data_IF_709321581966
#
_entry.id   IF_709321581966
#
_cell.length_a   1.000
_cell.length_b   1.000
_cell.length_c   1.000
_cell.angle_alpha   90.00
_cell.angle_beta   90.00
_cell.angle_gamma   90.00
#
_symmetry.space_group_name_H-M   'P 1'
#
loop_
_entity.id
_entity.type
_entity.pdbx_description
1 polymer ?
#
# COMPACT_ATOMS: atom_id res chain seq x y z
N UNK A 1 -3.33 9.52 31.03
CA UNK A 1 -3.50 10.34 29.95
C UNK A 1 -2.02 10.87 28.94
N UNK A 2 -0.90 10.85 29.35
CA UNK A 2 0.51 11.28 28.91
C UNK A 2 0.87 10.16 28.04
N UNK A 3 0.68 8.54 28.30
CA UNK A 3 1.14 8.32 27.34
C UNK A 3 0.25 7.82 25.86
N UNK A 4 -0.71 8.22 26.38
CA UNK A 4 -1.80 8.04 24.72
C UNK A 4 -1.12 8.81 23.82
N UNK A 5 -1.01 10.03 23.71
CA UNK A 5 -0.72 11.26 23.42
C UNK A 5 0.45 10.73 22.86
N UNK A 6 1.56 10.34 23.39
CA UNK A 6 3.05 9.91 23.03
C UNK A 6 3.20 8.91 21.79
N UNK A 7 2.34 7.60 21.93
CA UNK A 7 1.87 6.74 20.96
C UNK A 7 1.24 7.28 19.67
N UNK A 8 -0.02 7.93 19.49
CA UNK A 8 -0.45 8.64 18.55
C UNK A 8 0.80 9.79 17.93
N UNK A 9 1.68 10.31 17.95
CA UNK A 9 2.59 10.81 17.91
C UNK A 9 3.91 10.27 16.89
N UNK A 10 4.02 9.02 17.88
CA UNK A 10 4.88 8.02 17.18
C UNK A 10 4.43 7.66 15.61
N UNK A 11 3.33 6.93 15.91
CA UNK A 11 2.21 6.30 14.96
C UNK A 11 2.37 7.38 13.48
N UNK A 12 2.02 8.31 14.16
CA UNK A 12 1.93 9.69 13.14
C UNK A 12 3.84 10.57 12.10
N UNK A 13 4.44 10.22 13.19
CA UNK A 13 5.81 10.28 12.93
C UNK A 13 6.47 8.90 11.91
N UNK A 14 6.05 7.80 12.50
CA UNK A 14 6.48 6.33 11.48
C UNK A 14 5.46 6.76 10.06
N UNK A 15 3.82 6.96 9.86
CA UNK A 15 3.28 6.90 9.49
C UNK A 15 3.80 8.36 7.59
N UNK A 16 4.52 9.16 8.52
CA UNK A 16 5.02 10.56 7.97
C UNK A 16 6.17 10.11 6.64
N UNK A 17 7.17 9.16 7.98
CA UNK A 17 8.31 8.63 7.51
C UNK A 17 8.11 7.92 6.07
N UNK A 18 7.15 6.81 6.30
CA UNK A 18 6.66 5.90 5.20
C UNK A 18 6.23 6.70 4.15
N UNK A 19 5.29 7.93 4.47
CA UNK A 19 4.96 8.34 3.14
C UNK A 19 6.30 8.82 1.98
N UNK A 20 7.21 9.39 3.18
CA UNK A 20 7.95 10.04 2.17
C UNK A 20 9.16 8.96 1.71
N UNK A 21 9.14 7.13 2.18
CA UNK A 21 9.63 6.26 1.64
C UNK A 21 8.87 5.88 0.40
N UNK A 22 7.41 5.94 0.47
CA UNK A 22 7.16 5.82 -0.62
C UNK A 22 6.86 7.35 -2.12
N UNK A 23 7.61 8.17 -1.79
CA UNK A 23 7.55 9.10 -2.38
C UNK A 23 9.18 8.46 -3.21
N UNK A 24 10.14 8.17 -2.79
CA UNK A 24 11.42 7.75 -2.76
C UNK A 24 11.64 6.51 -3.53
N UNK A 25 11.17 5.50 -3.11
CA UNK A 25 11.34 4.27 -3.49
C UNK A 25 11.17 3.94 -4.32
N UNK A 26 10.33 4.47 -5.55
CA UNK A 26 10.40 4.42 -7.24
C UNK A 26 11.47 5.42 -7.54
N UNK A 27 12.21 6.02 -7.39
CA UNK A 27 12.95 6.66 -8.00
C UNK A 27 14.49 5.13 -8.16
N UNK A 28 14.61 4.37 -7.20
CA UNK A 28 15.61 3.69 -7.21
C UNK A 28 15.31 2.35 -8.04
N UNK A 29 14.05 2.44 -8.60
CA UNK A 29 13.67 1.92 -10.54
C UNK A 29 14.22 3.00 -11.16
N UNK A 30 14.80 3.96 -11.33
CA UNK A 30 14.67 4.34 -12.42
C UNK A 30 13.87 5.10 -12.79
N UNK A 31 12.52 5.64 -12.45
CA UNK A 31 11.59 5.87 -12.26
C UNK A 31 10.81 5.26 -14.00
N UNK A 32 11.75 4.22 -14.46
CA UNK A 32 10.19 3.70 -15.36
C UNK A 32 9.41 2.91 -15.04
N UNK A 33 8.27 3.14 -15.71
CA UNK A 33 6.72 2.30 -15.68
C UNK A 33 6.98 0.94 -15.67
N UNK A 34 7.85 0.43 -15.93
CA UNK A 34 7.79 -0.95 -16.04
C UNK A 34 8.30 -1.74 -14.84
N UNK A 35 9.14 -1.45 -14.19
CA UNK A 35 10.09 -1.51 -13.30
C UNK A 35 9.57 -1.31 -12.02
N UNK A 36 8.79 -0.06 -11.86
CA UNK A 36 7.42 0.46 -11.25
C UNK A 36 6.27 -0.44 -10.78
N UNK A 37 5.58 -1.11 -11.73
CA UNK A 37 4.12 -1.45 -11.79
C UNK A 37 5.12 -3.28 -11.42
N UNK A 38 6.08 -3.87 -11.69
CA UNK A 38 6.79 -4.84 -11.29
C UNK A 38 6.29 -5.12 -9.90
N UNK A 39 8.06 -4.58 -9.73
CA UNK A 39 7.72 -4.50 -8.41
C UNK A 39 7.17 -3.77 -7.06
N UNK A 40 6.38 -3.03 -7.17
CA UNK A 40 5.39 -2.31 -6.26
C UNK A 40 5.69 -1.27 -5.12
N UNK A 41 6.85 -1.56 -4.96
CA UNK A 41 8.05 -0.97 -4.23
C UNK A 41 7.08 0.55 -3.13
N UNK A 42 6.26 0.69 -3.53
CA UNK A 42 5.23 1.75 -3.44
C UNK A 42 4.25 1.54 -2.30
N UNK A 43 4.41 0.21 -2.29
CA UNK A 43 3.13 -1.03 -1.64
C UNK A 43 3.40 -0.85 -0.36
N UNK A 44 4.85 -1.09 -0.36
CA UNK A 44 5.65 -2.07 1.05
C UNK A 44 5.53 -1.03 2.35
N UNK A 45 5.31 0.44 2.14
CA UNK A 45 5.50 0.90 3.10
C UNK A 45 3.61 1.42 3.80
N UNK A 46 3.19 1.46 2.69
CA UNK A 46 1.52 1.42 3.01
C UNK A 46 1.20 0.48 4.07
N UNK A 47 1.32 -0.95 3.50
CA UNK A 47 1.14 -2.29 4.11
C UNK A 47 1.65 -2.32 5.52
N UNK A 48 3.02 -1.68 5.61
CA UNK A 48 4.02 -1.29 6.87
C UNK A 48 2.85 -0.47 7.80
N UNK A 49 2.38 0.68 7.41
CA UNK A 49 1.78 1.44 8.10
C UNK A 49 0.22 1.04 8.42
N UNK A 50 -0.35 0.15 7.90
CA UNK A 50 -1.49 -0.39 7.83
C UNK A 50 -1.62 -1.48 9.16
N UNK A 51 -0.06 -2.02 9.40
CA UNK A 51 -0.13 -3.58 10.54
C UNK A 51 0.61 -2.72 11.39
N UNK A 52 1.12 -1.85 11.08
CA UNK A 52 2.25 -1.50 12.53
C UNK A 52 1.46 0.03 13.36
N UNK A 53 0.57 0.70 12.51
CA UNK A 53 0.21 2.30 13.17
C UNK A 53 -1.50 2.39 13.09
N UNK A 54 -1.84 0.94 12.10
CA UNK A 54 -3.18 0.68 12.46
C UNK A 54 -4.03 1.29 11.41
N UNK A 55 -5.19 0.78 10.79
CA UNK A 55 -5.89 1.21 9.41
C UNK A 55 -6.34 2.48 9.12
N UNK A 56 -6.51 3.56 10.09
CA UNK A 56 -6.72 4.55 9.68
C UNK A 56 -5.62 5.76 9.12
N UNK A 57 -4.06 4.98 9.65
CA UNK A 57 -3.38 5.97 9.27
C UNK A 57 -2.33 5.25 8.05
N UNK A 58 -2.92 3.62 7.84
CA UNK A 58 -2.45 3.39 6.17
C UNK A 58 -3.68 3.27 5.55
N UNK A 59 -4.91 3.68 5.46
CA UNK A 59 -5.78 4.38 4.64
C UNK A 59 -4.95 5.66 3.90
N UNK A 60 -5.13 6.29 4.90
CA UNK A 60 -4.40 8.02 4.48
C UNK A 60 -3.10 8.18 3.57
N UNK A 61 -2.08 7.03 4.38
CA UNK A 61 -1.19 7.10 4.04
C UNK A 61 -1.45 6.31 2.23
N UNK A 62 -1.90 5.22 2.31
CA UNK A 62 -2.26 4.98 0.69
C UNK A 62 -2.84 5.20 -0.01
N UNK A 63 -3.87 6.09 0.50
CA UNK A 63 -4.78 7.38 -0.49
C UNK A 63 -3.76 8.38 -0.88
N UNK A 64 -3.20 9.38 0.17
CA UNK A 64 -2.29 10.64 -0.60
C UNK A 64 -1.08 9.93 -0.93
N UNK A 65 -0.23 8.81 -1.12
CA UNK A 65 1.07 8.82 -1.61
C UNK A 65 1.15 8.50 -2.90
N UNK A 66 0.12 8.27 -3.74
CA UNK A 66 0.03 8.08 -5.46
C UNK A 66 -0.48 9.36 -5.73
N UNK A 67 -1.45 10.11 -5.13
CA UNK A 67 -1.72 11.69 -5.94
C UNK A 67 -0.32 12.55 -5.47
N UNK A 68 0.25 12.85 -4.13
CA UNK A 68 1.35 13.54 -3.89
C UNK A 68 2.13 13.41 -4.87
N UNK A 69 2.94 11.97 -5.48
CA UNK A 69 3.34 11.29 -6.38
C UNK A 69 3.15 12.04 -7.59
N UNK A 70 1.87 11.86 -8.35
CA UNK A 70 1.56 12.50 -9.45
C UNK A 70 1.67 13.77 -9.36
N UNK A 71 0.96 14.52 -8.62
CA UNK A 71 1.64 16.06 -8.37
C UNK A 71 2.92 16.65 -8.44
N UNK A 72 3.65 16.11 -7.65
CA UNK A 72 5.04 16.41 -7.51
C UNK A 72 5.82 15.90 -8.57
N UNK A 73 5.86 14.74 -9.62
CA UNK A 73 6.53 14.34 -10.13
C UNK A 73 5.74 13.66 -11.73
N UNK A 74 4.76 14.07 -11.88
CA UNK A 74 3.48 13.96 -13.18
C UNK A 74 3.80 12.55 -13.25
N UNK A 75 4.02 11.33 -12.11
CA UNK A 75 4.31 10.35 -12.34
C UNK A 75 2.93 9.52 -10.94
N UNK A 76 2.45 8.58 -10.88
CA UNK A 76 1.94 8.30 -12.31
C UNK A 76 0.75 9.22 -12.90
N UNK A 77 0.28 8.87 -13.84
CA UNK A 77 -0.61 10.00 -14.77
C UNK A 77 -1.83 9.86 -13.96
N UNK A 78 -2.26 11.20 -13.84
CA UNK A 78 -3.60 11.40 -13.51
C UNK A 78 -4.55 11.95 -14.39
N UNK A 79 -5.49 11.43 -14.44
CA UNK A 79 -6.32 10.70 -13.32
C UNK A 79 -6.01 9.52 -13.68
N UNK A 80 -5.80 8.51 -14.75
CA UNK A 80 -5.98 7.37 -15.46
C UNK A 80 -5.33 6.08 -14.49
N UNK A 81 -4.17 6.54 -14.07
CA UNK A 81 -3.44 5.38 -13.25
C UNK A 81 -3.59 6.01 -11.51
N UNK A 82 -3.09 7.44 -11.39
CA UNK A 82 -2.90 7.74 -9.92
C UNK A 82 -4.21 7.75 -8.85
N UNK A 83 -5.58 7.41 -9.88
CA UNK A 83 -6.86 7.71 -9.00
C UNK A 83 -7.29 6.03 -8.56
N UNK A 84 -6.82 5.09 -9.57
CA UNK A 84 -7.00 3.35 -9.48
C UNK A 84 -5.94 2.81 -8.36
N UNK A 85 -4.70 3.59 -8.50
CA UNK A 85 -3.56 3.58 -7.58
C UNK A 85 -4.22 3.86 -5.82
N UNK A 86 -4.19 4.66 -5.97
CA UNK A 86 -4.54 5.68 -4.82
C UNK A 86 -6.16 4.51 -4.02
N UNK A 87 -7.18 4.22 -4.46
CA UNK A 87 -7.62 3.56 -4.07
C UNK A 87 -7.53 1.91 -4.34
N UNK A 88 -6.51 1.24 -4.39
CA UNK A 88 -5.86 0.30 -4.58
C UNK A 88 -5.16 0.27 -3.11
N UNK A 89 -4.28 1.14 -3.05
CA UNK A 89 -3.23 1.83 -2.07
C UNK A 89 -4.12 1.66 -0.89
N UNK A 90 -4.77 2.72 -0.65
CA UNK A 90 -6.17 3.06 1.01
C UNK A 90 -6.82 1.81 1.16
N UNK A 91 -6.83 1.00 0.58
CA UNK A 91 -7.85 -0.35 0.55
C UNK A 91 -6.50 -1.47 1.71
N UNK A 92 -5.26 -1.80 0.70
CA UNK A 92 -4.31 -2.18 1.59
C UNK A 92 -4.25 -1.63 2.76
N UNK A 93 -3.77 -0.34 3.14
CA UNK A 93 -3.58 -0.17 4.49
C UNK A 93 -4.68 0.29 5.17
N UNK A 94 -5.90 0.20 4.79
CA UNK A 94 -7.13 -0.20 5.28
C UNK A 94 -7.25 -1.44 6.20
N UNK A 95 -7.34 -2.67 5.05
CA UNK A 95 -7.51 -3.96 4.98
C UNK A 95 -6.61 -4.36 6.26
N UNK A 96 -5.13 -4.01 5.78
CA UNK A 96 -4.34 -5.03 6.78
C UNK A 96 -4.26 -4.42 8.19
N UNK A 97 -4.92 -3.05 8.27
CA UNK A 97 -4.75 -2.68 9.70
C UNK A 97 -6.24 -2.92 10.48
N UNK A 98 -6.84 -3.61 10.09
CA UNK A 98 -8.13 -3.82 10.25
C UNK A 98 -7.88 -5.48 10.42
N UNK A 99 -7.02 -6.06 9.56
CA UNK A 99 -7.41 -7.83 9.33
C UNK A 99 -6.37 -7.72 10.69
N UNK A 100 -4.96 -6.93 10.94
CA UNK A 100 -4.40 -7.13 12.02
C UNK A 100 -5.00 -6.76 13.78
N UNK A 101 -5.86 -6.18 13.82
CA UNK A 101 -7.25 -6.70 14.67
C UNK A 101 -7.83 -7.71 14.96
N UNK A 102 -8.45 -8.11 13.94
CA UNK A 102 -9.31 -8.86 14.34
C UNK A 102 -8.75 -10.52 14.16
N UNK A 103 -7.15 -10.92 13.69
CA UNK A 103 -6.62 -12.38 13.35
C UNK A 103 -5.55 -12.09 14.73
N UNK A 104 -5.34 -13.34 14.94
CA UNK A 104 -4.63 -13.68 16.22
C UNK A 104 -3.23 -12.91 16.29
N UNK A 105 -2.54 -12.42 17.00
CA UNK A 105 -1.00 -11.76 17.28
C UNK A 105 0.27 -12.42 16.44
N UNK A 106 -0.11 -14.09 16.08
CA UNK A 106 0.60 -14.81 15.60
C UNK A 106 1.36 -13.76 14.33
N UNK A 107 2.72 -14.44 14.20
CA UNK A 107 3.39 -14.16 13.10
C UNK A 107 3.32 -15.16 11.77
N UNK A 108 2.54 -16.13 12.04
CA UNK A 108 1.71 -17.09 10.70
C UNK A 108 0.55 -16.27 10.10
N UNK A 109 -0.25 -15.36 10.77
CA UNK A 109 -1.51 -14.84 10.58
C UNK A 109 -1.21 -13.07 9.88
N UNK A 110 -0.04 -13.15 9.67
CA UNK A 110 0.73 -11.87 8.44
C UNK A 110 0.56 -12.30 7.21
N UNK A 111 0.45 -13.56 6.82
CA UNK A 111 0.67 -14.19 5.41
C UNK A 111 -0.70 -14.26 4.96
N UNK A 112 -2.29 -14.70 5.66
CA UNK A 112 -3.14 -14.79 4.98
C UNK A 112 -3.32 -13.13 5.04
N UNK A 113 -3.57 -12.46 6.21
CA UNK A 113 -3.66 -10.98 6.18
C UNK A 113 -3.31 -10.39 4.58
N UNK A 114 -1.79 -10.41 4.77
CA UNK A 114 -1.19 -9.75 3.32
C UNK A 114 -2.50 -10.61 2.04
N UNK A 115 -2.37 -11.67 1.97
CA UNK A 115 -3.06 -12.06 0.60
C UNK A 115 -4.67 -11.26 0.12
N UNK A 116 -5.38 -11.57 1.89
CA UNK A 116 -6.37 -11.09 1.43
C UNK A 116 -6.53 -9.46 1.45
N UNK A 117 -5.42 -8.81 1.78
CA UNK A 117 -5.72 -7.59 1.57
C UNK A 117 -5.39 -6.94 0.11
N UNK A 118 -4.20 -7.80 -0.36
CA UNK A 118 -3.58 -7.50 -1.63
C UNK A 118 -4.55 -7.95 -2.88
N UNK A 119 -5.55 -9.12 -2.26
CA UNK A 119 -6.73 -9.34 -3.37
C UNK A 119 -7.50 -8.04 -2.96
N UNK A 120 -8.15 -7.94 -1.88
CA UNK A 120 -9.43 -6.86 -2.19
C UNK A 120 -8.75 -5.67 -2.76
N UNK A 121 -7.74 -5.19 -1.88
CA UNK A 121 -7.03 -3.70 -2.88
C UNK A 121 -6.67 -3.90 -4.55
N UNK A 122 -6.36 -4.70 -5.38
CA UNK A 122 -6.86 -5.18 -6.53
C UNK A 122 -7.97 -4.85 -7.37
N UNK A 123 -8.79 -6.05 -6.92
CA UNK A 123 -10.27 -5.79 -6.68
C UNK A 123 -10.78 -4.35 -6.90
N UNK A 124 -10.67 -3.55 -5.95
CA UNK A 124 -10.70 -2.22 -6.01
C UNK A 124 -10.27 -1.57 -6.75
N UNK A 125 -9.43 -1.64 -7.03
CA UNK A 125 -8.65 -0.86 -8.12
C UNK A 125 -8.81 -1.19 -9.55
N UNK A 126 -9.25 -2.40 -10.08
CA UNK A 126 -10.09 -2.85 -11.20
C UNK A 126 -11.40 -2.21 -11.45
N UNK A 127 -12.24 -2.29 -10.06
CA UNK A 127 -13.59 -1.91 -10.19
C UNK A 127 -13.41 -0.07 -10.49
N UNK A 128 -12.32 0.65 -9.96
CA UNK A 128 -12.01 1.69 -10.49
C UNK A 128 -11.67 2.30 -11.75
N UNK A 129 -10.76 0.76 -12.31
CA UNK A 129 -10.47 1.28 -13.68
C UNK A 129 -11.90 1.30 -14.57
N UNK A 130 -12.58 0.46 -14.14
CA UNK A 130 -14.13 -0.45 -14.99
C UNK A 130 -14.85 0.85 -14.55
N UNK A 131 -15.24 1.68 -13.76
CA UNK A 131 -15.64 2.94 -13.61
C UNK A 131 -15.58 3.82 -14.53
N UNK A 132 -13.92 4.26 -14.67
CA UNK A 132 -13.04 5.17 -15.47
C UNK A 132 -13.40 5.07 -16.64
N UNK A 133 -13.40 3.52 -17.18
CA UNK A 133 -13.44 3.18 -18.64
C UNK A 133 -14.89 3.59 -18.90
N UNK A 134 -15.89 3.25 -18.49
CA UNK A 134 -17.40 3.71 -18.57
C UNK A 134 -17.54 5.10 -18.43
N UNK A 135 -16.24 5.84 -17.88
CA UNK A 135 -16.77 7.28 -17.87
C UNK A 135 -16.17 7.85 -19.34
N UNK A 136 -15.69 7.08 -20.38
CA UNK A 136 -15.05 7.88 -21.28
C UNK A 136 -13.48 8.16 -21.35
N UNK A 137 -13.41 8.34 -19.91
CA UNK A 137 -11.80 8.85 -19.21
C UNK A 137 -10.61 7.99 -19.68
N UNK A 138 -10.48 6.71 -20.13
CA UNK A 138 -9.48 5.89 -20.43
C UNK A 138 -9.77 4.58 -21.58
N UNK A 139 -9.17 4.37 -22.63
CA UNK A 139 -9.31 3.64 -23.48
C UNK A 139 -8.95 2.27 -23.61
N UNK A 140 -8.62 1.91 -22.15
CA UNK A 140 -8.50 0.66 -21.61
C UNK A 140 -9.06 -0.88 -21.90
N UNK A 141 -9.19 -1.66 -22.83
CA UNK A 141 -10.12 -2.95 -22.88
C UNK A 141 -10.04 -3.60 -21.55
N UNK A 142 -11.04 -3.93 -20.76
CA UNK A 142 -10.97 -4.57 -19.46
C UNK A 142 -10.00 -5.92 -19.36
N UNK A 143 -9.93 -7.25 -20.40
CA UNK A 143 -9.11 -7.90 -20.38
C UNK A 143 -7.28 -6.99 -20.32
N UNK A 144 -6.81 -5.95 -20.94
CA UNK A 144 -5.61 -5.40 -20.28
C UNK A 144 -5.63 -4.42 -19.06
N UNK A 145 -6.94 -4.29 -18.67
CA UNK A 145 -6.41 -3.46 -17.17
C UNK A 145 -6.19 -4.62 -16.07
N UNK A 146 -7.12 -5.83 -16.22
CA UNK A 146 -7.22 -6.83 -15.73
C UNK A 146 -5.49 -7.95 -16.08
N UNK A 147 -4.98 -8.02 -17.10
CA UNK A 147 -3.57 -8.76 -16.79
C UNK A 147 -2.72 -7.48 -16.31
N UNK A 148 -2.67 -6.16 -16.72
CA UNK A 148 -1.95 -5.54 -16.11
C UNK A 148 -2.08 -5.68 -13.78
N UNK A 149 -3.13 -5.83 -13.78
CA UNK A 149 -3.69 -5.77 -12.28
C UNK A 149 -3.09 -7.17 -11.87
N UNK A 150 -3.17 -8.19 -12.20
CA UNK A 150 -2.95 -9.48 -11.50
C UNK A 150 -1.71 -10.17 -12.25
N UNK A 151 -1.88 -10.39 -13.40
CA UNK A 151 -0.25 -10.87 -14.10
C UNK A 151 1.02 -10.35 -14.08
N UNK A 152 1.03 -8.86 -14.26
CA UNK A 152 2.17 -7.89 -14.34
C UNK A 152 2.74 -8.19 -13.12
N UNK A 153 1.89 -7.39 -12.19
CA UNK A 153 2.28 -7.55 -10.63
C UNK A 153 2.70 -8.75 -9.54
N UNK A 154 2.50 -9.96 -10.16
CA UNK A 154 2.88 -11.20 -9.61
C UNK A 154 4.11 -11.25 -8.97
N UNK A 155 5.41 -10.42 -9.52
CA UNK A 155 6.62 -10.22 -9.25
C UNK A 155 6.79 -9.59 -7.78
N UNK A 156 6.04 -8.44 -8.05
CA UNK A 156 5.72 -7.32 -6.38
C UNK A 156 4.95 -8.15 -5.33
N UNK A 157 3.80 -9.00 -5.87
CA UNK A 157 3.54 -9.58 -4.57
C UNK A 157 4.34 -10.49 -3.93
N UNK A 158 4.89 -11.33 -4.22
CA UNK A 158 5.78 -12.07 -4.14
C UNK A 158 6.98 -11.67 -3.24
N UNK A 159 7.21 -10.27 -3.94
CA UNK A 159 8.34 -9.66 -2.89
C UNK A 159 8.03 -8.96 -2.14
N UNK A 160 6.46 -8.17 -1.97
CA UNK A 160 5.94 -7.86 -0.55
C UNK A 160 5.46 -9.11 0.80
N UNK A 161 5.32 -9.79 -0.18
CA UNK A 161 4.81 -11.53 1.09
C UNK A 161 6.14 -12.07 1.71
N UNK A 162 7.55 -11.82 0.93
CA UNK A 162 8.48 -12.12 1.62
C UNK A 162 8.87 -10.87 1.96
N UNK A 163 8.86 -9.31 1.83
CA UNK A 163 9.80 -8.44 2.33
C UNK A 163 8.94 -7.68 3.65
N UNK A 164 7.26 -7.55 3.56
CA UNK A 164 6.66 -7.02 4.53
C UNK A 164 6.47 -8.20 5.75
N UNK A 165 5.86 -9.43 5.88
CA UNK A 165 6.73 -9.95 7.28
C UNK A 165 8.12 -9.59 7.88
N UNK A 166 9.30 -9.83 6.82
CA UNK A 166 10.16 -9.94 7.21
C UNK A 166 10.61 -8.29 8.34
N UNK A 167 10.40 -7.23 7.48
CA UNK A 167 10.54 -5.86 8.41
C UNK A 167 9.18 -6.16 9.69
N UNK A 168 8.54 -6.49 9.24
CA UNK A 168 7.17 -6.36 10.69
C UNK A 168 7.75 -6.99 11.79
N UNK A 169 8.55 -8.32 11.68
CA UNK A 169 9.52 -9.05 12.65
C UNK A 169 10.71 -7.92 12.92
N UNK A 170 11.32 -7.82 11.76
CA UNK A 170 12.44 -6.77 12.59
C UNK A 170 11.99 -5.37 13.13
N UNK A 171 10.85 -5.02 12.83
CA UNK A 171 10.02 -3.65 13.65
C UNK A 171 9.84 -4.29 15.12
N UNK A 172 9.08 -5.56 14.99
CA UNK A 172 8.59 -5.70 16.39
C UNK A 172 9.54 -6.03 17.30
N UNK A 173 11.18 -6.75 17.30
CA UNK A 173 12.06 -7.00 17.82
C UNK A 173 12.54 -6.22 18.25
N UNK A 174 12.53 -4.57 17.21
CA UNK A 174 12.91 -3.57 17.76
C UNK A 174 12.53 -2.84 19.06
N UNK A 175 12.41 -2.29 20.34
CA UNK A 175 11.85 -1.96 21.13
C UNK A 175 11.13 -1.06 21.15
N UNK A 176 10.63 -0.75 19.94
CA UNK A 176 9.67 0.53 19.61
C UNK A 176 8.64 0.31 19.31
N UNK A 177 7.84 -0.99 20.07
CA UNK A 177 6.48 -1.35 20.06
C UNK A 177 5.98 -2.45 20.78
N UNK A 178 6.76 -2.62 22.22
CA UNK A 178 6.53 -3.27 23.10
C UNK A 178 5.69 -3.29 24.23
N UNK A 179 4.88 -2.04 24.13
CA UNK A 179 4.00 -1.13 24.90
C UNK A 179 2.44 -1.80 24.28
N UNK A 180 2.15 -2.72 23.49
CA UNK A 180 0.39 -2.62 22.95
C UNK A 180 0.15 -4.10 23.36
#
# INVERSE_FOLDING_TARGET
>A
MRNAGRTSLLKLAFSGMCLALCLLLPFLTGNSRELGNVLCLMHIPVLLVGILCGWQYGMAVGAVAPLMRSALFSMPPFPTVALPMAAELAVYGLMTGVLCRLLPKKTVWLYPNLVLSLTAGRIVSLLVKYAMYEMGKTQFSLTSAAKLTFVTTIPGVVLQLLLVPTLVLALRTGKWMRDE
#
